data_IF_699859164160
#
_entry.id   IF_699859164160
#
_cell.length_a   1.000
_cell.length_b   1.000
_cell.length_c   1.000
_cell.angle_alpha   90.00
_cell.angle_beta   90.00
_cell.angle_gamma   90.00
#
_symmetry.space_group_name_H-M   'P 1'
#
loop_
_entity.id
_entity.type
_entity.pdbx_description
1 polymer ?
#
# COMPACT_ATOMS: atom_id res chain seq x y z
N UNK A 1 0.01 -15.79 -3.22
CA UNK A 1 0.57 -16.29 -1.81
C UNK A 1 2.14 -15.97 -1.28
N UNK A 2 1.87 -15.69 -0.01
CA UNK A 2 3.48 -15.33 0.38
C UNK A 2 4.22 -16.02 0.60
N UNK A 3 5.59 -16.71 -0.26
CA UNK A 3 6.26 -17.36 0.10
C UNK A 3 6.58 -17.40 1.84
N UNK A 4 6.43 -19.29 2.26
CA UNK A 4 7.03 -19.62 3.31
C UNK A 4 8.37 -19.52 3.71
N UNK A 5 8.94 -18.52 4.62
CA UNK A 5 10.50 -18.51 4.76
C UNK A 5 10.74 -18.95 6.20
N UNK A 6 11.70 -19.60 6.04
CA UNK A 6 12.01 -20.28 7.35
C UNK A 6 13.97 -20.38 7.42
N UNK A 7 14.50 -18.87 8.10
CA UNK A 7 16.03 -19.21 8.66
C UNK A 7 16.31 -18.17 7.07
N UNK A 8 15.73 -17.96 6.37
CA UNK A 8 16.17 -17.09 4.94
C UNK A 8 16.26 -18.12 3.79
N UNK A 9 15.46 -19.47 3.85
CA UNK A 9 15.16 -20.86 3.12
C UNK A 9 14.16 -20.28 2.64
N UNK A 10 13.73 -20.17 1.56
CA UNK A 10 12.17 -20.61 0.74
C UNK A 10 11.75 -22.33 1.23
N UNK A 11 10.95 -22.48 1.82
CA UNK A 11 9.99 -23.78 2.12
C UNK A 11 8.88 -23.91 0.70
N UNK A 12 9.19 -24.84 -0.03
CA UNK A 12 8.68 -25.16 -1.00
C UNK A 12 7.38 -25.94 -0.90
N UNK A 13 6.55 -26.04 -1.28
CA UNK A 13 5.23 -27.15 -1.32
C UNK A 13 4.89 -27.86 -2.44
N UNK A 14 4.51 -29.55 -1.91
CA UNK A 14 3.62 -29.81 -3.44
C UNK A 14 2.67 -29.78 -3.76
N UNK A 15 1.59 -30.45 -5.22
CA UNK A 15 0.33 -30.13 -5.29
C UNK A 15 -0.36 -30.26 -4.03
N UNK A 16 0.12 -31.38 -2.96
CA UNK A 16 -1.07 -31.70 -2.25
C UNK A 16 -0.58 -30.97 -1.03
N UNK A 17 0.07 -30.05 -1.14
CA UNK A 17 0.34 -28.76 -0.18
C UNK A 17 1.68 -29.25 1.04
N UNK A 18 2.07 -30.17 0.81
CA UNK A 18 2.86 -30.62 1.89
C UNK A 18 4.27 -30.19 1.47
N UNK A 19 5.14 -29.95 2.80
CA UNK A 19 5.90 -29.18 2.44
C UNK A 19 7.58 -30.00 2.44
N UNK A 20 8.50 -29.19 1.69
CA UNK A 20 9.94 -29.80 1.27
C UNK A 20 11.06 -29.85 2.81
N UNK A 21 10.86 -31.33 3.26
CA UNK A 21 11.97 -30.98 4.09
C UNK A 21 13.66 -31.41 4.34
N UNK A 22 13.12 -31.05 2.26
CA UNK A 22 14.93 -30.79 2.04
C UNK A 22 15.29 -29.10 2.08
N UNK A 23 14.21 -28.83 2.08
CA UNK A 23 14.43 -27.17 2.58
C UNK A 23 14.71 -27.12 4.08
N UNK A 24 13.98 -27.42 5.16
CA UNK A 24 13.94 -27.62 6.42
C UNK A 24 15.46 -27.65 7.05
N UNK A 25 16.04 -29.10 6.02
CA UNK A 25 17.04 -29.61 6.17
C UNK A 25 18.11 -28.70 6.32
N UNK A 26 17.92 -27.80 4.81
CA UNK A 26 18.86 -27.28 4.28
C UNK A 26 18.67 -25.58 5.30
N UNK A 27 17.35 -25.25 6.01
CA UNK A 27 17.11 -24.24 6.80
C UNK A 27 18.13 -24.45 8.16
N UNK A 28 18.07 -25.72 8.38
CA UNK A 28 18.56 -25.96 9.88
C UNK A 28 20.31 -25.85 9.60
N UNK A 29 20.78 -25.99 8.72
CA UNK A 29 21.93 -26.09 8.52
C UNK A 29 22.89 -27.07 7.83
N UNK A 30 21.86 -28.20 7.34
CA UNK A 30 22.41 -28.86 6.29
C UNK A 30 23.69 -30.20 6.21
N UNK A 31 23.49 -30.56 7.74
CA UNK A 31 24.04 -31.35 8.65
C UNK A 31 24.05 -32.40 8.18
N UNK A 32 24.30 -33.46 8.26
CA UNK A 32 24.40 -34.64 7.77
C UNK A 32 23.82 -35.73 8.39
N UNK A 33 23.82 -35.61 9.76
CA UNK A 33 23.31 -36.34 11.01
C UNK A 33 21.30 -36.24 10.93
N UNK A 34 21.50 -34.66 10.07
CA UNK A 34 19.84 -34.39 10.07
C UNK A 34 19.20 -34.76 8.86
N UNK A 35 19.53 -35.92 7.76
CA UNK A 35 19.36 -36.08 6.82
C UNK A 35 17.88 -36.45 6.90
N UNK A 36 16.98 -36.32 5.65
CA UNK A 36 15.47 -36.36 5.76
C UNK A 36 14.97 -37.95 5.44
N UNK A 37 16.19 -38.78 5.22
CA UNK A 37 15.91 -39.79 4.79
C UNK A 37 16.71 -40.36 6.00
N UNK A 38 17.53 -40.19 6.87
CA UNK A 38 17.60 -40.59 8.40
C UNK A 38 16.27 -40.65 9.05
N UNK A 39 16.17 -39.41 9.26
CA UNK A 39 14.97 -39.38 9.81
C UNK A 39 13.53 -40.20 9.76
N UNK A 40 13.37 -40.39 8.90
CA UNK A 40 12.69 -40.94 8.03
C UNK A 40 12.04 -42.62 8.48
N UNK A 41 13.11 -42.95 8.53
CA UNK A 41 13.59 -44.22 8.99
C UNK A 41 13.92 -44.47 10.59
N UNK A 42 13.75 -43.59 11.56
CA UNK A 42 13.24 -43.71 12.62
C UNK A 42 12.17 -44.03 12.96
N UNK A 43 12.06 -44.83 14.03
CA UNK A 43 10.76 -45.20 14.93
C UNK A 43 9.78 -44.70 15.08
N UNK A 44 10.33 -43.63 15.66
CA UNK A 44 9.31 -42.54 16.17
C UNK A 44 8.53 -41.87 14.88
N UNK A 45 9.43 -41.79 13.55
CA UNK A 45 8.54 -40.98 12.98
C UNK A 45 8.14 -41.81 12.05
N UNK A 46 8.40 -43.82 11.80
CA UNK A 46 7.44 -44.33 10.86
C UNK A 46 5.83 -44.50 11.80
N UNK A 47 6.21 -44.30 13.18
CA UNK A 47 5.00 -44.62 13.98
C UNK A 47 3.88 -43.70 13.94
N UNK A 48 4.34 -42.37 13.77
CA UNK A 48 3.63 -40.94 13.35
C UNK A 48 3.29 -41.01 12.52
N UNK A 49 4.18 -41.25 11.03
CA UNK A 49 3.36 -41.71 9.78
C UNK A 49 2.27 -42.28 9.85
N UNK A 50 2.16 -43.79 10.50
CA UNK A 50 1.30 -44.58 10.06
C UNK A 50 0.24 -44.13 10.79
N UNK A 51 0.18 -43.84 12.19
CA UNK A 51 -1.15 -42.88 12.97
C UNK A 51 -1.54 -41.99 11.91
N UNK A 52 -0.83 -41.03 10.85
CA UNK A 52 -1.55 -40.05 10.37
C UNK A 52 -1.73 -40.61 9.01
N UNK A 53 -1.21 -41.66 8.82
CA UNK A 53 -1.92 -42.07 7.42
C UNK A 53 -3.42 -43.11 7.24
N UNK A 54 -3.99 -43.32 8.91
CA UNK A 54 -5.02 -43.75 9.08
C UNK A 54 -6.32 -42.82 8.49
N UNK A 55 -6.21 -41.71 8.29
CA UNK A 55 -6.96 -40.63 8.54
C UNK A 55 -6.95 -40.70 6.68
N UNK A 56 -6.13 -41.33 5.87
CA UNK A 56 -6.32 -41.28 4.39
C UNK A 56 -5.64 -40.45 3.40
N UNK A 57 -4.89 -39.39 4.32
CA UNK A 57 -4.51 -38.56 3.44
C UNK A 57 -2.64 -39.09 3.92
N UNK A 58 -1.86 -39.30 2.29
CA UNK A 58 -0.29 -39.77 2.80
C UNK A 58 0.50 -38.86 3.29
N UNK A 59 1.00 -38.74 4.56
CA UNK A 59 1.41 -38.14 5.35
C UNK A 59 2.70 -37.48 4.98
N UNK A 60 3.56 -38.31 4.23
CA UNK A 60 4.90 -38.12 3.94
C UNK A 60 5.20 -38.40 1.78
N UNK A 61 5.69 -38.37 0.94
CA UNK A 61 5.83 -38.57 -0.46
C UNK A 61 7.24 -38.36 -0.28
N UNK A 62 8.35 -39.50 -0.67
CA UNK A 62 9.56 -39.68 -1.45
C UNK A 62 9.10 -39.39 -2.85
N UNK A 63 9.87 -38.71 -3.47
CA UNK A 63 9.56 -38.19 -5.14
C UNK A 63 11.04 -38.36 -5.37
N UNK A 64 11.62 -39.81 -6.32
CA UNK A 64 12.58 -39.96 -6.89
C UNK A 64 12.86 -39.74 -8.15
N UNK A 65 13.58 -38.49 -8.31
CA UNK A 65 14.05 -37.88 -9.66
C UNK A 65 13.37 -37.09 -10.11
N UNK A 66 14.21 -36.76 -11.10
CA UNK A 66 13.29 -34.66 -11.47
C UNK A 66 13.36 -33.43 -11.24
N UNK A 67 13.07 -32.38 -11.44
CA UNK A 67 13.34 -31.02 -10.44
C UNK A 67 13.04 -30.64 -9.42
N UNK A 68 11.30 -31.71 -8.92
CA UNK A 68 11.14 -31.28 -7.28
C UNK A 68 11.48 -33.04 -6.57
N UNK A 69 12.67 -33.67 -6.58
CA UNK A 69 13.30 -34.85 -5.98
C UNK A 69 13.24 -34.03 -4.36
N UNK A 70 13.02 -35.07 -3.80
CA UNK A 70 12.92 -34.58 -2.19
C UNK A 70 11.86 -35.30 -1.33
N UNK A 71 11.79 -35.38 0.27
CA UNK A 71 10.82 -35.83 0.79
C UNK A 71 10.28 -34.54 1.13
N UNK A 72 8.50 -34.82 1.08
CA UNK A 72 7.84 -33.99 1.39
C UNK A 72 6.75 -34.55 2.20
N UNK A 73 6.27 -33.27 3.07
CA UNK A 73 5.73 -33.79 4.58
C UNK A 73 4.53 -32.93 5.19
N UNK A 74 3.72 -33.40 6.12
CA UNK A 74 2.09 -32.48 6.17
C UNK A 74 3.12 -31.78 7.31
N UNK A 75 2.33 -30.99 8.14
CA UNK A 75 2.57 -30.12 8.62
C UNK A 75 2.82 -30.66 10.21
N UNK A 76 2.48 -31.66 10.75
CA UNK A 76 2.85 -32.38 11.42
C UNK A 76 3.92 -33.22 11.51
N UNK A 77 4.62 -33.81 10.56
CA UNK A 77 5.55 -34.74 10.56
C UNK A 77 7.03 -33.31 10.22
N UNK A 78 6.09 -31.76 9.51
CA UNK A 78 7.10 -30.81 9.69
C UNK A 78 7.79 -30.47 11.17
N UNK A 79 6.74 -30.50 12.13
CA UNK A 79 7.41 -30.41 13.36
C UNK A 79 7.96 -31.53 14.06
N UNK A 80 7.51 -32.78 14.01
CA UNK A 80 8.27 -33.78 14.38
C UNK A 80 9.96 -33.82 14.08
N UNK A 81 9.78 -33.76 12.44
CA UNK A 81 11.30 -33.36 11.82
C UNK A 81 12.05 -32.23 12.32
N UNK A 82 11.70 -31.01 12.90
CA UNK A 82 12.40 -30.06 13.32
C UNK A 82 12.30 -30.09 14.82
N UNK A 83 11.97 -30.97 15.73
CA UNK A 83 11.97 -31.29 17.08
C UNK A 83 13.39 -32.30 17.17
N UNK A 84 13.39 -32.71 16.11
CA UNK A 84 14.31 -33.73 15.95
C UNK A 84 15.74 -33.44 15.66
N UNK A 85 15.56 -32.72 15.05
CA UNK A 85 16.93 -31.66 14.47
C UNK A 85 18.16 -31.14 15.99
N UNK A 86 16.96 -29.99 16.40
CA UNK A 86 17.04 -29.40 17.62
C UNK A 86 15.70 -28.74 18.37
N UNK A 87 16.46 -28.27 19.44
CA UNK A 87 15.12 -27.57 19.88
C UNK A 87 15.32 -25.99 19.31
N UNK A 88 16.65 -25.67 18.99
CA UNK A 88 16.53 -24.36 18.77
C UNK A 88 15.64 -24.19 17.10
N UNK A 89 16.13 -24.65 16.45
CA UNK A 89 15.00 -24.85 15.00
C UNK A 89 13.55 -25.35 15.15
N UNK A 90 13.57 -26.23 16.15
CA UNK A 90 12.20 -26.44 16.19
C UNK A 90 11.13 -25.32 17.11
N UNK A 91 12.05 -24.10 18.09
CA UNK A 91 11.24 -23.22 18.28
C UNK A 91 11.38 -21.70 17.16
N UNK A 92 11.74 -22.28 16.35
CA UNK A 92 11.74 -21.10 14.91
C UNK A 92 11.03 -21.93 14.28
N UNK A 93 10.88 -22.92 13.86
CA UNK A 93 9.53 -24.02 12.49
C UNK A 93 8.12 -23.40 13.24
N UNK A 94 7.96 -24.21 14.73
CA UNK A 94 6.72 -23.63 15.69
C UNK A 94 6.01 -21.85 15.92
N UNK A 95 7.21 -21.00 15.95
CA UNK A 95 7.14 -19.58 15.64
C UNK A 95 6.97 -19.10 14.37
N UNK A 96 7.26 -19.21 13.53
CA UNK A 96 7.09 -19.08 11.97
C UNK A 96 5.87 -19.65 11.66
N UNK A 97 5.27 -20.83 12.01
CA UNK A 97 4.26 -21.15 11.25
C UNK A 97 3.08 -21.00 12.01
N UNK A 98 3.17 -20.32 13.54
CA UNK A 98 2.06 -19.94 14.66
C UNK A 98 1.92 -18.00 14.12
N UNK A 99 2.90 -17.41 13.62
CA UNK A 99 3.09 -16.14 12.76
C UNK A 99 2.18 -15.84 11.64
N UNK A 100 2.53 -17.12 10.73
CA UNK A 100 1.39 -17.23 9.84
C UNK A 100 0.25 -17.83 9.95
N UNK A 101 -0.01 -18.67 10.52
CA UNK A 101 -1.40 -18.89 11.37
C UNK A 101 -1.76 -17.33 12.08
N UNK A 102 -1.26 -16.51 12.66
CA UNK A 102 -1.41 -15.77 13.42
C UNK A 102 -1.50 -14.42 12.10
N UNK A 103 -1.45 -14.22 10.78
CA UNK A 103 -1.45 -13.27 9.49
C UNK A 103 -3.09 -14.52 9.43
N UNK A 104 -3.63 -15.86 9.83
CA UNK A 104 -4.54 -15.97 9.27
C UNK A 104 -5.68 -16.10 10.32
N UNK A 105 -5.66 -15.52 11.63
CA UNK A 105 -6.72 -15.77 12.52
C UNK A 105 -7.67 -15.15 12.02
N UNK A 106 -9.03 -16.17 11.97
CA UNK A 106 -10.22 -15.51 11.78
C UNK A 106 -10.77 -14.76 13.22
N UNK A 107 -10.53 -13.57 13.01
CA UNK A 107 -10.99 -12.48 14.34
C UNK A 107 -12.44 -13.12 14.50
N UNK A 108 -12.67 -13.28 16.25
CA UNK A 108 -13.97 -13.85 16.47
C UNK A 108 -14.48 -12.72 15.72
N UNK A 109 -16.19 -12.87 15.21
CA UNK A 109 -17.22 -12.24 15.26
C UNK A 109 -17.27 -11.12 15.50
N UNK A 110 -17.94 -11.46 16.78
CA UNK A 110 -18.10 -10.19 18.07
C UNK A 110 -16.53 -9.22 17.88
N UNK A 111 -15.43 -9.50 17.69
CA UNK A 111 -14.27 -8.86 18.29
C UNK A 111 -13.89 -7.77 17.49
N UNK A 112 -14.33 -8.45 15.58
CA UNK A 112 -13.98 -8.16 14.31
C UNK A 112 -14.30 -6.12 14.91
N UNK A 113 -15.61 -5.61 15.11
CA UNK A 113 -15.55 -4.59 14.65
C UNK A 113 -14.55 -3.28 15.94
N UNK A 114 -14.69 -3.85 16.91
CA UNK A 114 -13.65 -3.43 18.24
C UNK A 114 -12.22 -3.49 17.80
N UNK A 115 -11.60 -4.41 17.26
CA UNK A 115 -10.06 -4.61 16.85
C UNK A 115 -10.08 -3.54 15.86
N UNK A 116 -10.98 -3.99 14.91
CA UNK A 116 -10.51 -2.73 13.71
C UNK A 116 -10.69 -1.58 13.86
N UNK A 117 -11.43 -1.33 15.04
CA UNK A 117 -11.72 0.54 15.39
C UNK A 117 -10.35 0.90 15.67
N UNK A 118 -10.08 0.09 16.58
CA UNK A 118 -8.48 0.20 17.34
C UNK A 118 -7.25 0.69 16.84
N UNK A 119 -7.72 -0.20 15.22
CA UNK A 119 -6.64 -0.34 14.72
C UNK A 119 -6.87 1.09 13.36
N UNK A 120 -7.84 1.15 13.01
CA UNK A 120 -8.20 2.52 12.03
C UNK A 120 -7.59 3.67 12.84
N UNK A 121 -7.78 4.11 14.53
CA UNK A 121 -7.31 5.27 14.69
C UNK A 121 -5.67 5.11 14.95
N UNK A 122 -5.03 4.28 14.94
CA UNK A 122 -3.45 3.76 14.62
C UNK A 122 -3.14 3.80 13.38
N UNK A 123 -3.92 3.53 12.16
CA UNK A 123 -3.46 3.57 11.03
C UNK A 123 -3.41 5.04 10.45
N UNK A 124 -4.41 5.59 10.89
CA UNK A 124 -4.87 7.16 10.87
C UNK A 124 -3.59 7.90 11.05
N UNK A 125 -3.22 7.80 12.53
CA UNK A 125 -1.82 8.43 13.02
C UNK A 125 -0.87 8.49 11.94
N UNK A 126 -0.78 6.72 11.89
CA UNK A 126 0.54 7.14 11.02
C UNK A 126 0.37 7.36 9.52
N UNK A 127 -0.80 7.34 8.86
CA UNK A 127 -1.30 7.82 7.51
C UNK A 127 -0.59 9.85 7.67
N UNK A 128 -1.67 10.38 8.77
CA UNK A 128 -1.64 11.51 8.94
C UNK A 128 0.34 12.19 9.20
N UNK A 129 0.80 11.23 9.99
CA UNK A 129 2.27 11.40 10.09
C UNK A 129 3.52 11.55 9.03
N UNK A 130 2.49 10.66 7.67
CA UNK A 130 3.07 10.64 6.29
C UNK A 130 2.54 11.69 5.58
N UNK A 131 1.62 12.71 6.07
CA UNK A 131 1.32 14.56 5.07
C UNK A 131 -0.11 13.65 4.37
N UNK A 132 -0.65 12.82 4.93
CA UNK A 132 -2.30 12.56 4.62
C UNK A 132 -3.15 13.28 5.05
N UNK A 133 -4.43 13.94 4.79
CA UNK A 133 -5.20 14.67 5.24
C UNK A 133 -6.73 13.82 4.63
N UNK A 134 -7.85 14.62 5.84
CA UNK A 134 -8.93 14.19 5.72
C UNK A 134 -9.01 12.89 5.05
N UNK A 135 -10.68 12.32 4.28
CA UNK A 135 -10.13 11.12 3.10
C UNK A 135 -9.41 10.65 3.06
N UNK A 136 -7.80 11.05 2.48
CA UNK A 136 -6.66 10.18 2.06
C UNK A 136 -6.15 9.50 3.18
N UNK A 137 -6.02 10.21 4.64
CA UNK A 137 -5.75 9.30 5.61
C UNK A 137 -6.30 8.29 6.40
N UNK A 138 -7.92 9.11 5.93
CA UNK A 138 -9.06 7.99 6.41
C UNK A 138 -8.98 6.82 5.39
N UNK A 139 -8.66 6.71 4.03
CA UNK A 139 -9.30 5.52 2.71
C UNK A 139 -7.51 4.71 3.11
N UNK A 140 -6.30 5.47 3.51
CA UNK A 140 -4.93 4.62 3.40
C UNK A 140 -5.38 4.03 4.94
N UNK A 141 -5.53 4.62 6.45
CA UNK A 141 -5.81 3.59 7.07
C UNK A 141 -6.69 2.73 6.85
N UNK A 142 -7.81 2.63 6.08
CA UNK A 142 -9.05 1.91 6.11
C UNK A 142 -7.79 0.15 5.38
N UNK A 143 -7.47 0.85 4.35
CA UNK A 143 -6.54 -0.13 3.49
C UNK A 143 -5.14 -0.66 4.19
N UNK A 144 -4.91 -0.41 5.05
CA UNK A 144 -3.85 -0.80 6.53
C UNK A 144 -4.33 -1.86 7.19
N UNK A 145 -5.66 -0.98 7.67
CA UNK A 145 -6.33 -2.07 8.66
C UNK A 145 -6.90 -3.70 7.88
N UNK A 146 -6.75 -3.10 6.39
CA UNK A 146 -7.79 -4.72 5.27
C UNK A 146 -6.50 -5.14 5.26
N UNK A 147 -5.08 -4.93 5.15
CA UNK A 147 -3.85 -5.39 5.11
C UNK A 147 -3.55 -6.55 6.11
N UNK A 148 -3.17 -5.88 7.02
CA UNK A 148 -3.08 -6.14 8.54
C UNK A 148 -3.82 -7.52 9.27
N UNK A 149 -5.08 -7.30 8.85
CA UNK A 149 -5.63 -8.14 9.69
C UNK A 149 -7.10 -8.24 9.17
N UNK A 150 -7.06 -8.58 7.28
CA UNK A 150 -8.28 -8.47 6.77
C UNK A 150 -9.51 -7.95 6.81
N UNK A 151 -9.68 -7.24 7.73
CA UNK A 151 -10.76 -6.42 7.60
C UNK A 151 -11.10 -4.94 6.96
N UNK A 152 -12.04 -4.74 6.44
CA UNK A 152 -12.64 -3.19 5.59
C UNK A 152 -13.34 -2.87 6.32
N UNK A 153 -13.42 -1.63 6.86
CA UNK A 153 -14.58 -1.17 7.68
C UNK A 153 -15.11 -0.06 6.91
N UNK A 154 -14.92 0.30 6.06
CA UNK A 154 -15.85 0.63 4.81
C UNK A 154 -17.10 -0.18 4.20
N UNK A 155 -16.48 -0.83 4.15
CA UNK A 155 -17.25 -2.43 3.28
C UNK A 155 -18.49 -3.07 4.16
N UNK A 156 -17.84 -3.37 5.86
CA UNK A 156 -18.30 -3.57 6.78
C UNK A 156 -19.57 -2.24 7.33
N UNK A 157 -19.24 -1.21 7.01
CA UNK A 157 -19.86 0.10 6.87
C UNK A 157 -21.47 0.18 6.02
N UNK A 158 -21.10 -0.57 4.71
CA UNK A 158 -21.94 0.23 3.73
C UNK A 158 -20.98 1.05 3.19
N UNK A 159 -20.53 1.75 3.55
CA UNK A 159 -19.61 2.90 2.86
C UNK A 159 -19.07 2.89 1.71
N UNK A 160 -19.34 2.75 0.36
CA UNK A 160 -18.83 2.94 -0.79
C UNK A 160 -17.82 4.06 -1.64
N UNK A 161 -17.65 5.14 -0.51
CA UNK A 161 -17.45 6.47 -0.99
C UNK A 161 -17.86 7.65 0.33
N UNK A 162 -16.79 7.99 0.56
CA UNK A 162 -16.53 9.06 1.79
C UNK A 162 -17.45 10.54 0.84
N UNK A 163 -17.97 10.75 1.95
CA UNK A 163 -18.15 12.23 1.18
C UNK A 163 -17.00 13.37 2.00
N UNK A 164 -16.64 14.12 0.55
CA UNK A 164 -16.13 15.47 0.40
C UNK A 164 -16.16 16.15 1.76
N UNK A 165 -15.48 16.58 2.51
CA UNK A 165 -15.72 17.40 3.64
C UNK A 165 -15.99 18.66 3.36
N UNK A 166 -15.16 19.10 2.23
CA UNK A 166 -15.18 20.43 1.26
C UNK A 166 -16.84 20.97 0.70
N UNK A 167 -17.16 19.33 0.10
CA UNK A 167 -18.30 19.76 -1.06
C UNK A 167 -17.59 20.20 -1.91
N UNK A 168 -16.59 20.45 -2.41
CA UNK A 168 -15.75 21.37 -3.20
C UNK A 168 -15.62 20.44 -3.91
N UNK A 169 -15.56 20.88 -5.28
CA UNK A 169 -14.55 20.04 -6.33
C UNK A 169 -13.58 20.94 -6.20
N UNK A 170 -12.34 19.92 -7.06
CA UNK A 170 -11.25 20.58 -6.85
C UNK A 170 -10.29 20.58 -8.49
N UNK A 171 -9.90 21.69 -9.51
CA UNK A 171 -9.62 21.81 -10.63
C UNK A 171 -8.33 21.99 -10.45
N UNK A 172 -7.57 21.60 -11.54
CA UNK A 172 -6.04 21.71 -12.32
C UNK A 172 -6.27 23.30 -12.98
N UNK A 173 -5.59 24.37 -13.25
CA UNK A 173 -5.37 25.22 -13.77
C UNK A 173 -5.83 24.94 -15.20
N UNK A 174 -5.97 23.82 -16.04
CA UNK A 174 -6.38 23.42 -16.94
C UNK A 174 -7.49 23.26 -17.22
N UNK A 175 -8.50 22.64 -16.39
CA UNK A 175 -9.60 22.54 -16.01
C UNK A 175 -10.38 23.64 -15.75
N UNK A 176 -9.70 24.64 -15.26
CA UNK A 176 -10.37 25.50 -14.54
C UNK A 176 -10.17 26.70 -15.80
N UNK A 177 -9.12 26.62 -16.50
CA UNK A 177 -8.64 27.37 -17.66
C UNK A 177 -9.75 27.46 -18.71
N UNK A 178 -10.58 25.67 -19.28
CA UNK A 178 -11.41 25.48 -19.73
C UNK A 178 -12.72 25.70 -19.54
N UNK A 179 -13.24 26.29 -18.16
CA UNK A 179 -14.45 26.54 -17.72
C UNK A 179 -14.54 28.51 -17.93
N UNK A 180 -13.36 28.95 -18.08
CA UNK A 180 -13.02 30.43 -18.36
C UNK A 180 -13.44 30.37 -19.76
N UNK A 181 -12.66 29.41 -20.90
CA UNK A 181 -12.49 29.72 -22.20
C UNK A 181 -10.98 30.26 -22.43
N UNK A 182 -10.51 30.01 -21.62
CA UNK A 182 -8.99 29.93 -21.64
C UNK A 182 -7.59 29.33 -21.88
N UNK A 183 -6.57 29.37 -21.80
CA UNK A 183 -5.39 28.11 -21.78
C UNK A 183 -5.03 28.25 -20.40
N UNK A 184 -4.55 26.81 -20.22
CA UNK A 184 -3.75 26.17 -19.09
C UNK A 184 -2.82 27.81 -18.41
N UNK A 185 -1.97 27.92 -19.40
CA UNK A 185 -0.71 29.41 -19.30
C UNK A 185 -1.60 30.54 -18.73
N UNK A 186 -3.00 30.75 -19.61
CA UNK A 186 -3.27 32.01 -19.42
C UNK A 186 -4.11 31.75 -17.76
N UNK A 187 -5.04 30.82 -17.52
CA UNK A 187 -5.40 30.79 -16.84
C UNK A 187 -4.35 30.81 -15.17
N UNK A 188 -2.68 30.49 -15.24
CA UNK A 188 -1.77 29.92 -14.26
C UNK A 188 -1.38 31.54 -14.09
N UNK A 189 -1.68 32.52 -15.26
CA UNK A 189 -1.59 34.18 -14.97
C UNK A 189 -2.14 34.46 -14.64
N UNK A 190 -4.01 34.48 -14.48
CA UNK A 190 -4.84 35.08 -14.24
C UNK A 190 -4.90 34.49 -12.40
N UNK A 191 -4.62 33.48 -11.90
CA UNK A 191 -4.45 32.93 -10.45
C UNK A 191 -3.28 33.96 -9.77
N UNK A 192 -2.08 34.43 -10.74
CA UNK A 192 -0.88 35.25 -10.41
C UNK A 192 -0.95 36.14 -10.11
N UNK A 193 -1.92 36.87 -11.33
CA UNK A 193 -2.04 38.41 -11.29
C UNK A 193 -3.26 38.73 -10.15
N UNK A 194 -4.46 37.93 -9.48
CA UNK A 194 -4.94 37.79 -8.21
C UNK A 194 -4.41 37.70 -7.09
N UNK A 195 -2.89 37.27 -7.29
CA UNK A 195 -1.66 36.94 -6.23
C UNK A 195 -2.25 35.90 -5.25
N UNK A 196 -2.78 35.02 -6.22
CA UNK A 196 -2.76 33.76 -5.58
C UNK A 196 -1.79 32.72 -5.30
N UNK A 197 -0.89 32.67 -7.03
CA UNK A 197 0.40 31.97 -6.70
C UNK A 197 1.23 33.24 -7.44
N UNK A 198 2.37 32.68 -7.40
CA UNK A 198 3.91 33.34 -8.14
C UNK A 198 4.87 31.86 -8.59
N UNK A 199 5.39 32.64 -9.41
CA UNK A 199 6.82 32.33 -9.94
C UNK A 199 7.96 31.95 -8.98
N UNK A 200 8.40 30.36 -8.56
CA UNK A 200 9.99 30.54 -7.87
C UNK A 200 10.81 29.93 -8.85
N UNK A 201 12.01 30.42 -8.54
CA UNK A 201 13.12 29.96 -9.38
C UNK A 201 13.83 28.89 -8.42
N UNK A 202 13.38 27.20 -8.82
CA UNK A 202 14.05 26.69 -7.56
C UNK A 202 15.28 25.70 -7.84
N UNK A 203 15.80 25.97 -9.35
CA UNK A 203 16.94 25.87 -9.84
C UNK A 203 17.61 26.72 -11.07
N UNK A 204 18.54 26.75 -11.50
CA UNK A 204 19.04 28.07 -12.44
C UNK A 204 17.98 27.51 -13.50
N UNK A 205 17.41 28.47 -14.47
CA UNK A 205 16.67 28.54 -15.46
C UNK A 205 15.33 26.97 -15.53
N UNK A 206 15.17 26.97 -14.44
CA UNK A 206 14.05 26.03 -14.02
C UNK A 206 13.05 26.84 -12.98
N UNK A 207 11.92 27.35 -13.28
CA UNK A 207 10.63 28.08 -12.71
C UNK A 207 9.62 26.73 -12.26
N UNK A 208 8.70 26.60 -11.28
CA UNK A 208 7.45 26.58 -10.65
C UNK A 208 6.49 27.11 -9.70
N UNK A 209 4.91 26.79 -10.03
CA UNK A 209 4.50 27.81 -9.01
C UNK A 209 4.15 27.49 -7.89
N UNK A 210 4.29 28.49 -6.90
CA UNK A 210 4.07 28.11 -5.52
C UNK A 210 2.89 28.92 -4.67
N UNK A 211 1.71 28.37 -4.11
CA UNK A 211 0.50 28.98 -3.39
C UNK A 211 0.88 30.16 -2.42
N UNK A 212 0.44 31.52 -3.20
CA UNK A 212 0.52 32.66 -2.01
C UNK A 212 0.23 31.75 -0.77
N UNK A 213 0.37 32.48 0.80
CA UNK A 213 -0.90 32.25 1.80
C UNK A 213 -2.33 32.45 1.61
N UNK A 214 -2.57 33.56 0.50
CA UNK A 214 -4.06 33.86 0.72
C UNK A 214 -4.25 32.37 -0.53
N UNK A 215 -3.69 32.17 -1.59
CA UNK A 215 -3.77 30.74 -2.11
C UNK A 215 -3.91 30.13 -1.48
N UNK A 216 -3.68 29.82 -0.68
CA UNK A 216 -3.90 28.46 0.22
C UNK A 216 -5.12 28.64 0.80
N UNK A 217 -5.71 28.86 1.00
CA UNK A 217 -7.43 28.88 1.38
C UNK A 217 -8.12 28.00 0.54
N UNK A 218 -7.55 28.42 -0.71
CA UNK A 218 -8.27 28.05 -2.20
C UNK A 218 -7.82 27.04 -2.97
N UNK A 219 -6.32 26.50 -2.46
CA UNK A 219 -5.76 25.72 -2.80
C UNK A 219 -5.46 24.15 -1.99
N UNK A 220 -5.24 22.74 -2.98
CA UNK A 220 -5.08 21.74 -2.29
C UNK A 220 -3.82 21.33 -3.39
N UNK A 221 -2.56 21.04 -2.12
CA UNK A 221 -0.97 21.06 -2.80
C UNK A 221 -1.34 19.06 -2.48
N UNK A 222 -1.15 18.42 -3.74
CA UNK A 222 -1.41 16.72 -3.56
C UNK A 222 0.42 16.48 -4.39
N UNK A 223 0.80 15.20 -3.06
CA UNK A 223 1.42 14.55 -4.22
C UNK A 223 1.22 13.43 -5.28
N UNK A 224 1.72 13.79 -6.23
CA UNK A 224 1.02 12.61 -7.46
C UNK A 224 2.42 11.75 -7.99
N UNK A 225 2.08 10.49 -7.94
CA UNK A 225 3.22 9.73 -8.64
C UNK A 225 4.15 10.02 -8.85
N UNK A 226 5.02 8.94 -9.77
CA UNK A 226 6.85 9.49 -9.94
C UNK A 226 6.03 9.81 -12.04
N UNK A 227 6.65 10.75 -12.72
CA UNK A 227 6.75 10.42 -13.98
C UNK A 227 7.17 9.73 -14.72
N UNK A 228 8.38 9.16 -13.92
CA UNK A 228 8.48 7.42 -14.32
C UNK A 228 9.53 6.88 -13.27
N UNK A 229 9.99 5.70 -13.50
CA UNK A 229 9.91 4.66 -11.97
C UNK A 229 11.07 5.05 -11.35
N UNK A 230 11.87 6.12 -11.68
CA UNK A 230 12.97 6.48 -10.61
C UNK A 230 12.87 8.24 -10.12
N UNK A 231 12.00 9.07 -10.51
CA UNK A 231 11.84 10.18 -10.15
C UNK A 231 10.82 10.67 -8.49
N UNK A 232 11.50 11.74 -8.45
CA UNK A 232 10.92 12.49 -6.95
C UNK A 232 9.43 12.56 -7.66
N UNK A 233 8.31 12.25 -6.51
CA UNK A 233 7.19 12.89 -6.63
C UNK A 233 6.32 14.12 -7.10
N UNK A 234 5.83 14.44 -7.46
CA UNK A 234 5.47 15.84 -8.49
C UNK A 234 4.41 16.28 -7.77
N UNK A 235 4.69 17.20 -6.67
CA UNK A 235 3.54 17.83 -6.37
C UNK A 235 2.98 18.72 -7.31
N UNK A 236 1.58 18.26 -7.41
CA UNK A 236 0.45 19.32 -8.07
C UNK A 236 -0.47 20.04 -7.39
N UNK A 237 -0.54 21.30 -7.47
CA UNK A 237 -1.64 22.18 -7.23
C UNK A 237 -2.84 22.07 -7.97
N UNK A 238 -4.01 21.69 -6.96
CA UNK A 238 -5.13 21.77 -7.58
C UNK A 238 -6.46 22.68 -6.73
N UNK A 239 -6.88 23.66 -7.12
CA UNK A 239 -7.82 24.39 -6.71
C UNK A 239 -9.20 24.93 -6.81
N UNK A 240 -9.86 24.92 -5.42
CA UNK A 240 -11.10 24.74 -4.85
C UNK A 240 -12.05 25.74 -5.96
N UNK A 241 -13.20 24.58 -6.08
CA UNK A 241 -14.44 25.48 -6.75
C UNK A 241 -14.71 27.10 -6.47
N UNK A 242 -14.53 26.95 -5.17
CA UNK A 242 -14.76 28.52 -4.41
C UNK A 242 -14.03 29.74 -5.00
N UNK A 243 -12.56 29.12 -5.85
CA UNK A 243 -11.52 30.30 -6.49
C UNK A 243 -12.22 31.27 -7.52
N UNK A 244 -13.47 30.38 -7.86
CA UNK A 244 -14.04 30.63 -9.08
C UNK A 244 -14.83 32.68 -9.29
N UNK A 245 -15.38 32.27 -7.98
CA UNK A 245 -16.40 33.42 -7.99
C UNK A 245 -15.06 34.78 -7.54
N UNK A 246 -14.10 34.26 -6.73
CA UNK A 246 -13.05 35.07 -6.73
C UNK A 246 -12.38 35.83 -8.11
N UNK A 247 -11.95 35.04 -8.87
CA UNK A 247 -11.27 35.10 -10.29
C UNK A 247 -12.55 35.30 -11.75
N UNK A 248 -13.95 35.25 -11.15
CA UNK A 248 -14.86 36.33 -11.89
C UNK A 248 -14.92 37.67 -11.50
N UNK A 249 -15.31 37.66 -10.10
CA UNK A 249 -15.01 39.60 -9.35
C UNK A 249 -13.40 39.69 -9.73
N UNK A 250 -12.55 39.66 -10.15
CA UNK A 250 -11.65 40.08 -10.07
C UNK A 250 -11.08 40.24 -11.64
N UNK A 251 -11.41 39.23 -12.32
CA UNK A 251 -11.37 39.67 -13.78
C UNK A 251 -12.15 40.63 -14.31
N UNK A 252 -13.12 40.57 -13.88
CA UNK A 252 -14.39 41.91 -14.27
C UNK A 252 -13.89 43.25 -13.58
N UNK A 253 -13.24 43.29 -12.27
CA UNK A 253 -13.05 44.79 -12.00
C UNK A 253 -11.54 45.08 -13.07
N UNK A 254 -10.42 44.12 -13.14
CA UNK A 254 -9.67 44.38 -14.38
C UNK A 254 -9.88 44.85 -15.88
N UNK A 255 -11.35 44.13 -16.13
CA UNK A 255 -12.02 44.32 -17.56
C UNK A 255 -12.17 46.20 -17.16
N UNK A 256 -13.43 46.35 -16.43
CA UNK A 256 -13.56 47.65 -16.02
C UNK A 256 -12.41 48.96 -15.48
N UNK A 257 -11.18 48.44 -14.96
CA UNK A 257 -10.19 49.18 -14.87
C UNK A 257 -9.11 49.94 -16.03
N UNK A 258 -9.20 48.90 -16.92
CA UNK A 258 -8.49 48.96 -18.61
C UNK A 258 -9.06 50.44 -18.86
N UNK A 259 -8.45 51.69 -19.36
CA UNK A 259 -8.73 53.05 -19.45
C UNK A 259 -8.58 52.25 -21.24
N UNK A 260 -9.84 52.85 -22.12
CA UNK A 260 -9.61 52.45 -23.61
C UNK A 260 -8.65 53.67 -24.28
N UNK A 261 -7.29 53.00 -24.26
CA UNK A 261 -5.90 53.37 -25.36
C UNK A 261 -6.62 52.66 -26.20
N UNK A 262 -6.76 52.41 -27.35
CA UNK A 262 -6.66 52.62 -28.51
C UNK A 262 -7.42 53.48 -29.48
N UNK A 263 -7.72 54.53 -29.72
CA UNK A 263 -8.35 54.93 -30.83
C UNK A 263 -7.38 56.57 -31.46
N UNK A 264 -6.77 56.40 -31.87
CA UNK A 264 -5.80 57.76 -32.57
C UNK A 264 -4.54 56.99 -33.13
N UNK A 265 -4.83 57.06 -34.20
CA UNK A 265 -4.16 56.65 -35.46
C UNK A 265 -3.29 58.02 -36.09
N UNK A 266 -2.14 57.80 -35.68
CA UNK A 266 -0.80 58.72 -35.97
C UNK A 266 -1.22 58.84 -37.55
N UNK A 267 -1.51 60.44 -38.12
CA UNK A 267 -1.69 60.82 -39.09
C UNK A 267 -0.27 61.58 -39.07
N UNK A 268 0.70 61.26 -40.45
CA UNK A 268 1.31 61.43 -40.31
C UNK A 268 3.12 61.30 -39.94
#
# INVERSE_FOLDING_TARGET
MSALMIAGIEIHQDQDGRFSLNDFHRAAGGENRHKPSLWAENQQAQELIEEIGKAGIPALRVARGGRAAGTYACKELVYAYAMWVSPVFSLHVIRTFDSAAANDHVIPQEKRLPIAADNLDAAKRIAESFGLEGNQALLSANSMVKSAIGVDLMEMAGVKRLVNESQEMNFTPTELGAKFGISAASMNKLLADCGLQHHVIYKPGKKRWEVTPDGKLFAVITDTGKKHSDGKPVQQILWKESVQEMLARLADQLRSGLPAVIAGGVTR
#
